data_IF_376360968161
#
_entry.id   IF_376360968161
#
_cell.length_a   1.000
_cell.length_b   1.000
_cell.length_c   1.000
_cell.angle_alpha   90.00
_cell.angle_beta   90.00
_cell.angle_gamma   90.00
#
_symmetry.space_group_name_H-M   'P 1'
#
loop_
_entity.id
_entity.type
_entity.pdbx_description
1 polymer ?
#
# COMPACT_ATOMS: atom_id res chain seq x y z
N UNK A 1 5.07 -17.23 19.81
CA UNK A 1 3.80 -15.95 20.04
C UNK A 1 3.95 -14.52 18.66
N UNK A 2 5.21 -15.18 17.62
CA UNK A 2 6.32 -14.44 16.82
C UNK A 2 5.71 -14.08 15.50
N UNK A 3 4.77 -14.83 14.89
CA UNK A 3 4.39 -14.63 13.49
C UNK A 3 3.40 -13.66 13.22
N UNK A 4 3.04 -12.75 14.12
CA UNK A 4 1.92 -11.66 13.70
C UNK A 4 2.57 -10.34 13.72
N UNK A 5 3.07 -10.19 14.51
CA UNK A 5 4.04 -8.74 14.23
C UNK A 5 4.71 -8.22 12.61
N UNK A 6 4.70 -9.07 11.88
CA UNK A 6 5.26 -8.95 10.78
C UNK A 6 4.18 -8.74 9.67
N UNK A 7 3.29 -9.17 9.84
CA UNK A 7 1.34 -9.27 8.86
C UNK A 7 1.26 -7.95 9.51
N UNK A 8 0.99 -7.31 10.85
CA UNK A 8 0.51 -6.23 11.47
C UNK A 8 1.06 -5.13 10.62
N UNK A 9 2.97 -5.24 10.57
CA UNK A 9 3.57 -3.69 10.32
C UNK A 9 3.16 -3.84 8.65
N UNK A 10 2.78 -4.58 7.55
CA UNK A 10 2.39 -4.83 6.24
C UNK A 10 1.43 -4.48 6.37
N UNK A 11 -0.15 -4.39 6.98
CA UNK A 11 -0.89 -3.98 7.05
C UNK A 11 -1.52 -2.60 7.34
N UNK A 12 -0.23 -2.07 8.71
CA UNK A 12 -0.24 -0.83 8.98
C UNK A 12 0.08 0.36 7.66
N UNK A 13 1.14 -0.13 6.77
CA UNK A 13 2.14 0.55 6.15
C UNK A 13 0.99 0.60 4.70
N UNK A 14 -0.28 -0.72 4.60
CA UNK A 14 -0.99 -0.31 3.03
C UNK A 14 -1.97 0.18 3.81
N UNK A 15 -2.50 0.31 5.06
CA UNK A 15 -3.85 1.61 5.35
C UNK A 15 -2.94 2.68 5.00
N UNK A 16 -1.55 2.88 5.39
CA UNK A 16 -0.56 4.29 5.46
C UNK A 16 -0.56 4.62 4.16
N UNK A 17 -0.42 3.93 3.19
CA UNK A 17 0.17 4.34 1.48
C UNK A 17 -1.60 4.51 1.31
N UNK A 18 -3.02 3.64 1.01
CA UNK A 18 -4.10 4.32 1.04
C UNK A 18 -4.33 5.54 1.23
N UNK A 19 -4.43 5.86 2.57
CA UNK A 19 -4.22 7.24 3.48
C UNK A 19 -3.40 8.08 2.61
N UNK A 20 -2.19 8.42 2.50
CA UNK A 20 -1.57 9.02 1.01
C UNK A 20 -2.01 8.64 0.18
N UNK A 21 -2.67 8.30 -0.67
CA UNK A 21 -2.82 8.19 -1.97
C UNK A 21 -4.62 8.99 -1.88
N UNK A 22 -5.16 8.70 -1.17
CA UNK A 22 -6.53 9.35 -0.76
C UNK A 22 -6.47 11.35 -0.42
N UNK A 23 -5.04 11.40 0.07
CA UNK A 23 -4.91 12.87 0.60
C UNK A 23 -4.53 13.67 -1.13
N UNK A 24 -4.11 12.97 -2.03
CA UNK A 24 -3.81 13.33 -3.35
C UNK A 24 -5.23 13.33 -3.98
N UNK A 25 -6.29 13.17 -4.19
CA UNK A 25 -7.47 12.70 -4.49
C UNK A 25 -7.93 11.47 -5.23
N UNK A 26 -6.67 10.28 -5.07
CA UNK A 26 -6.47 9.56 -5.64
C UNK A 26 -7.31 8.38 -4.27
N UNK A 27 -8.36 7.90 -4.66
CA UNK A 27 -9.36 6.86 -3.88
C UNK A 27 -9.34 5.42 -4.17
N UNK A 28 -8.50 5.03 -3.49
CA UNK A 28 -7.73 3.56 -4.04
C UNK A 28 -8.25 2.20 -3.05
N UNK A 29 -8.81 1.04 -3.41
CA UNK A 29 -8.84 -0.26 -2.82
C UNK A 29 -7.52 -0.58 -1.86
N UNK A 30 -7.20 -1.97 -1.45
CA UNK A 30 -7.42 -2.62 -0.95
C UNK A 30 -5.71 -3.09 -1.53
N UNK A 31 -6.26 -3.47 -3.22
CA UNK A 31 -5.03 -3.90 -3.85
C UNK A 31 -4.31 -3.84 -4.53
N UNK A 32 -5.12 -1.85 -5.23
CA UNK A 32 -3.62 -1.30 -5.41
C UNK A 32 -3.06 -0.44 -4.25
N UNK A 33 -3.53 -0.22 -3.01
CA UNK A 33 -2.08 0.18 -2.21
C UNK A 33 -1.28 -1.02 -1.88
N UNK A 34 -1.75 -2.41 -1.91
CA UNK A 34 -0.73 -3.43 -1.87
C UNK A 34 0.46 -3.71 -3.06
N UNK A 35 -0.07 -3.64 -4.25
CA UNK A 35 0.38 -3.45 -5.38
C UNK A 35 1.75 -2.02 -4.94
N UNK A 36 1.02 -1.32 -4.74
CA UNK A 36 2.62 0.05 -4.79
C UNK A 36 3.32 -0.34 -3.19
N UNK A 37 2.85 -1.09 -1.97
CA UNK A 37 3.80 -1.46 -0.99
C UNK A 37 4.47 -2.55 -1.60
N UNK A 38 4.56 -3.35 -2.42
CA UNK A 38 5.10 -4.27 -3.04
C UNK A 38 6.09 -3.89 -4.47
N UNK A 39 5.57 -2.77 -4.77
CA UNK A 39 6.73 -2.08 -5.53
C UNK A 39 7.75 -1.39 -5.19
N UNK A 40 7.31 -0.67 -3.97
CA UNK A 40 8.37 0.22 -3.26
C UNK A 40 9.21 -0.69 -2.55
N UNK A 41 9.13 -1.59 -2.12
CA UNK A 41 9.71 -3.38 -1.55
C UNK A 41 10.71 -3.83 -2.88
N UNK A 42 10.37 -3.71 -3.83
CA UNK A 42 11.25 -3.80 -5.11
C UNK A 42 12.03 -3.37 -6.12
N UNK A 43 11.66 -2.01 -5.15
CA UNK A 43 12.40 -0.39 -6.11
C UNK A 43 11.91 -0.36 -7.03
N UNK A 44 11.07 -0.94 -7.84
CA UNK A 44 10.57 -0.21 -9.20
C UNK A 44 9.07 0.01 -9.44
N UNK A 45 9.12 1.31 -10.25
CA UNK A 45 7.97 2.01 -10.58
C UNK A 45 6.93 1.58 -10.91
N UNK A 46 5.72 2.06 -10.72
CA UNK A 46 4.74 1.49 -11.40
C UNK A 46 3.89 2.55 -11.44
N UNK A 47 2.95 2.52 -12.72
CA UNK A 47 2.04 3.09 -12.82
C UNK A 47 0.84 2.41 -12.54
N UNK A 48 -0.12 3.88 -11.98
CA UNK A 48 -1.36 3.71 -11.45
C UNK A 48 -2.24 4.83 -11.94
N UNK A 49 -3.53 4.25 -13.11
CA UNK A 49 -4.60 4.79 -13.13
C UNK A 49 -5.74 5.21 -12.62
N UNK A 50 -6.57 6.35 -12.48
CA UNK A 50 -7.70 5.92 -11.72
C UNK A 50 -8.45 5.03 -12.30
N UNK A 51 -9.78 5.50 -12.11
CA UNK A 51 -11.05 4.69 -12.61
C UNK A 51 -11.08 6.78 -13.96
#
# INVERSE_FOLDING_TARGET
MSSNTNRDASRAAIEAIQGGLATTGYICGESIATAVFIAQALEKPVLIEGP
#
